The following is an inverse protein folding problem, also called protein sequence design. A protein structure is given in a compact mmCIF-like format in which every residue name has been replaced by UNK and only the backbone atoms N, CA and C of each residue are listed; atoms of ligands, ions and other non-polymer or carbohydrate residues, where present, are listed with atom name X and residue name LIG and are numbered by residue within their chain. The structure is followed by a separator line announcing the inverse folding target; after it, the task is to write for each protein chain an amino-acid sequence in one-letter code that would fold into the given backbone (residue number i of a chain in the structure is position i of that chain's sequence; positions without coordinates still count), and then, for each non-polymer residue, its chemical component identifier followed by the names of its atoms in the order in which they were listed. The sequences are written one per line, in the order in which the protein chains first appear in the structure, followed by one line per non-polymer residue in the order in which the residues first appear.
data_IF_957745808178
#
_entry.id   IF_957745808178
#
_cell.length_a   1.000
_cell.length_b   1.000
_cell.length_c   1.000
_cell.angle_alpha   90.00
_cell.angle_beta   90.00
_cell.angle_gamma   90.00
#
_symmetry.space_group_name_H-M   'P 1'
#
loop_
_entity.id
_entity.type
_entity.pdbx_description
1 polymer ?
#
# COMPACT_ATOMS: atom_id res chain seq x y z
N UNK A 1 -20.24 28.95 13.40
CA UNK A 1 -19.54 29.54 13.04
C UNK A 1 -18.37 28.42 12.99
N UNK A 2 -17.62 28.86 12.07
CA UNK A 2 -16.47 27.48 11.89
C UNK A 2 -15.30 27.98 12.44
N UNK A 3 -14.98 26.83 13.12
CA UNK A 3 -13.21 27.20 13.78
C UNK A 3 -12.13 27.37 12.67
N UNK A 4 -11.26 28.06 12.98
CA UNK A 4 -10.01 28.74 12.56
C UNK A 4 -9.06 28.50 13.43
N UNK A 5 -7.94 27.23 13.22
CA UNK A 5 -6.91 27.46 14.19
C UNK A 5 -5.88 28.73 14.17
N UNK A 6 -5.85 29.58 14.96
CA UNK A 6 -4.68 30.63 14.90
C UNK A 6 -3.51 30.03 14.57
N UNK A 7 -2.88 30.96 13.21
CA UNK A 7 -1.64 30.90 12.80
C UNK A 7 -0.57 31.26 14.06
N UNK A 8 0.72 30.86 13.48
CA UNK A 8 2.17 30.96 14.43
C UNK A 8 2.30 32.39 14.55
N UNK A 9 2.12 33.05 13.56
CA UNK A 9 2.28 34.44 13.95
C UNK A 9 1.41 35.21 14.47
N UNK A 10 -0.15 34.77 14.73
CA UNK A 10 -1.19 35.21 15.54
C UNK A 10 -0.77 34.38 16.84
N UNK A 11 -0.01 33.36 17.39
CA UNK A 11 -0.05 33.43 18.43
C UNK A 11 1.55 33.51 19.45
N UNK A 12 2.81 34.09 18.45
CA UNK A 12 3.69 35.16 18.71
C UNK A 12 3.42 36.45 19.23
N UNK A 13 2.64 37.11 18.08
CA UNK A 13 2.13 38.25 18.95
C UNK A 13 0.98 38.23 20.05
N UNK A 14 0.45 37.16 20.19
CA UNK A 14 -0.12 37.20 21.19
C UNK A 14 0.75 36.52 22.95
N UNK A 15 1.66 36.10 22.32
CA UNK A 15 2.69 35.84 23.72
C UNK A 15 3.48 37.03 23.82
N UNK A 16 3.97 37.39 22.96
CA UNK A 16 4.63 39.09 23.36
C UNK A 16 3.26 39.88 24.02
N UNK A 17 2.37 40.29 23.28
CA UNK A 17 1.67 41.05 24.62
C UNK A 17 1.22 40.46 26.13
N UNK A 18 0.84 39.13 26.12
CA UNK A 18 1.20 38.45 27.42
C UNK A 18 2.09 39.27 28.26
N UNK A 19 3.45 38.72 28.04
CA UNK A 19 4.29 39.60 28.18
C UNK A 19 4.19 40.90 28.54
N UNK A 20 4.43 41.67 27.90
CA UNK A 20 4.21 43.18 28.15
C UNK A 20 3.10 43.92 28.99
N UNK A 21 1.55 43.03 29.12
CA UNK A 21 0.66 43.28 30.07
C UNK A 21 1.11 43.00 31.61
N UNK A 22 2.47 41.77 31.48
CA UNK A 22 2.63 41.13 33.26
C UNK A 22 3.70 42.12 33.33
N UNK A 23 4.60 42.46 32.51
CA UNK A 23 5.99 43.07 32.72
C UNK A 23 5.78 44.25 32.30
N UNK A 24 5.02 45.61 32.08
CA UNK A 24 5.78 46.60 32.24
C UNK A 24 6.64 47.23 31.80
N UNK A 25 6.98 47.71 30.47
CA UNK A 25 8.59 48.48 30.38
C UNK A 25 9.28 47.10 30.01
N UNK A 26 9.06 45.81 29.57
CA UNK A 26 9.82 44.85 29.36
C UNK A 26 9.27 44.92 27.48
N UNK A 27 10.47 44.89 26.66
CA UNK A 27 10.31 45.15 25.26
C UNK A 27 10.79 43.56 24.56
N UNK A 28 10.18 42.83 24.38
CA UNK A 28 9.77 41.81 24.30
C UNK A 28 9.47 41.07 22.81
N UNK A 29 9.46 42.34 21.98
CA UNK A 29 9.25 42.44 20.25
C UNK A 29 10.71 42.63 20.21
N UNK A 30 11.70 43.18 20.47
CA UNK A 30 13.15 43.44 20.56
C UNK A 30 13.78 42.02 20.13
N UNK A 31 14.82 41.88 18.51
CA UNK A 31 15.46 41.02 18.17
C UNK A 31 16.13 40.41 19.49
N UNK A 32 17.06 39.39 19.62
CA UNK A 32 17.86 38.51 20.38
C UNK A 32 18.06 39.36 22.21
N UNK A 33 16.45 39.55 22.61
CA UNK A 33 16.21 39.52 24.31
C UNK A 33 15.91 38.22 24.09
N UNK A 34 16.30 37.48 25.75
CA UNK A 34 16.15 36.39 26.56
C UNK A 34 14.28 36.40 26.46
N UNK A 35 13.50 37.47 27.37
CA UNK A 35 12.00 37.49 26.37
C UNK A 35 11.71 37.03 25.13
N UNK A 36 12.21 37.37 24.05
CA UNK A 36 11.48 37.16 22.48
C UNK A 36 11.72 35.73 22.76
N UNK A 37 13.19 35.14 22.91
CA UNK A 37 13.27 33.93 23.09
C UNK A 37 12.19 32.73 23.54
N UNK A 38 11.87 33.27 24.78
CA UNK A 38 10.57 32.22 25.22
C UNK A 38 8.90 32.59 25.00
N UNK A 39 9.05 33.82 24.44
CA UNK A 39 8.08 34.05 24.08
C UNK A 39 7.82 33.00 22.43
N UNK A 40 8.83 33.07 21.30
CA UNK A 40 8.56 32.15 20.01
C UNK A 40 8.53 30.57 20.76
N UNK A 41 9.36 30.05 21.75
CA UNK A 41 9.13 28.72 22.57
C UNK A 41 7.93 28.54 22.91
N UNK A 42 7.80 29.25 23.83
CA UNK A 42 5.99 29.52 24.28
C UNK A 42 5.30 28.96 22.67
N UNK A 43 5.07 30.42 21.92
CA UNK A 43 4.40 30.33 20.69
C UNK A 43 4.47 28.86 19.79
N UNK A 44 5.51 28.27 19.89
CA UNK A 44 5.92 27.35 18.81
C UNK A 44 5.25 25.57 19.97
N UNK A 45 5.63 25.76 21.24
CA UNK A 45 4.55 24.83 21.94
C UNK A 45 3.17 25.10 21.62
N UNK A 46 2.80 26.25 21.82
CA UNK A 46 0.96 26.23 21.73
C UNK A 46 0.62 26.34 20.52
N UNK A 47 1.48 26.01 19.34
CA UNK A 47 1.32 25.67 17.88
C UNK A 47 0.63 24.15 17.75
N UNK A 48 2.22 23.84 18.37
CA UNK A 48 2.21 21.82 18.34
C UNK A 48 0.60 21.35 19.03
N UNK A 49 0.52 22.02 20.02
CA UNK A 49 -0.79 21.44 20.74
C UNK A 49 -1.42 21.85 19.56
N UNK A 50 -2.29 22.69 18.73
CA UNK A 50 -3.01 23.03 18.06
C UNK A 50 -3.49 22.08 17.07
N UNK A 51 -1.90 21.73 16.10
CA UNK A 51 -2.24 20.80 15.17
C UNK A 51 -1.95 19.29 16.04
N UNK A 52 -1.77 19.00 16.77
CA UNK A 52 -2.00 17.40 17.31
C UNK A 52 -3.44 17.75 17.83
N UNK A 53 -3.99 18.80 18.61
CA UNK A 53 -5.43 18.46 18.81
C UNK A 53 -6.05 18.78 17.56
N UNK A 54 -5.98 19.03 16.40
CA UNK A 54 -6.68 19.27 14.75
C UNK A 54 -6.29 17.69 14.36
N UNK A 55 -5.64 17.38 14.63
CA UNK A 55 -5.12 15.35 14.64
C UNK A 55 -6.25 14.79 14.64
N UNK A 56 -6.11 14.18 16.28
CA UNK A 56 -6.89 14.22 17.36
C UNK A 56 -8.76 14.14 16.78
N UNK A 57 -8.54 15.17 16.51
CA UNK A 57 -9.94 15.59 15.82
C UNK A 57 -10.61 14.64 14.57
N UNK A 58 -9.75 14.77 13.47
CA UNK A 58 -9.48 14.14 12.21
C UNK A 58 -9.91 12.33 12.74
N UNK A 59 -8.92 11.99 13.71
CA UNK A 59 -8.86 10.67 13.69
C UNK A 59 -10.56 10.44 14.55
N UNK A 60 -11.49 11.36 15.78
CA UNK A 60 -12.90 10.59 15.96
C UNK A 60 -13.45 10.32 15.22
N UNK A 61 -13.63 10.48 13.76
CA UNK A 61 -14.60 10.55 12.82
C UNK A 61 -14.11 9.49 12.16
N UNK A 62 -14.35 8.39 11.74
CA UNK A 62 -14.35 7.31 10.83
C UNK A 62 -14.01 7.67 9.37
N UNK A 63 -14.57 8.57 9.01
CA UNK A 63 -14.59 8.59 7.66
C UNK A 63 -13.89 9.68 7.35
N UNK A 64 -13.06 10.43 8.27
CA UNK A 64 -12.12 11.68 8.51
C UNK A 64 -10.47 10.87 8.98
N UNK A 65 -10.67 9.80 9.76
CA UNK A 65 -9.34 8.99 9.79
C UNK A 65 -8.36 8.52 9.38
N UNK A 66 -7.01 8.56 9.74
CA UNK A 66 -6.05 7.87 9.39
C UNK A 66 -6.44 6.28 8.99
N UNK A 67 -5.51 5.44 8.33
CA UNK A 67 -6.21 4.06 8.07
C UNK A 67 -5.83 3.29 9.40
N UNK A 68 -4.65 2.88 10.39
CA UNK A 68 -3.53 2.70 11.48
C UNK A 68 -5.72 2.94 12.59
N UNK A 69 -5.55 4.03 12.58
CA UNK A 69 -7.13 4.36 13.73
C UNK A 69 -8.52 4.18 13.10
N UNK A 70 -8.91 3.86 11.82
CA UNK A 70 -9.77 3.52 10.99
C UNK A 70 -9.75 2.24 11.58
N UNK A 71 -8.55 1.02 11.50
CA UNK A 71 -8.82 -0.14 11.69
C UNK A 71 -9.10 -0.72 13.32
N UNK A 72 -8.65 0.29 14.27
CA UNK A 72 -9.47 0.16 14.96
C UNK A 72 -10.78 0.41 15.68
N UNK A 73 -11.42 1.57 14.94
CA UNK A 73 -12.90 2.05 14.46
C UNK A 73 -13.66 0.62 14.17
N UNK A 74 -13.08 -0.34 13.10
CA UNK A 74 -13.52 -1.25 12.55
C UNK A 74 -13.68 -1.88 13.63
N UNK A 75 -12.70 -2.68 14.47
CA UNK A 75 -12.56 -3.34 15.17
C UNK A 75 -13.14 -3.41 16.60
N UNK A 76 -13.81 -2.11 17.12
CA UNK A 76 -14.86 -1.72 18.27
C UNK A 76 -16.00 -2.20 17.05
N UNK A 77 -16.40 -2.09 16.30
CA UNK A 77 -17.71 -2.63 15.87
C UNK A 77 -18.21 -4.07 15.10
N UNK A 78 -16.32 -4.75 15.39
CA UNK A 78 -16.53 -6.21 15.14
C UNK A 78 -16.16 -6.43 13.87
N UNK A 79 -15.61 -5.42 12.80
CA UNK A 79 -15.62 -5.44 11.47
C UNK A 79 -14.19 -5.70 11.09
N UNK A 80 -13.91 -6.62 10.54
CA UNK A 80 -12.15 -6.88 10.26
C UNK A 80 -12.25 -7.09 8.38
N UNK A 81 -10.52 -5.88 8.33
CA UNK A 81 -10.15 -6.27 7.18
C UNK A 81 -9.81 -7.20 6.52
N UNK A 82 -10.32 -7.50 4.96
CA UNK A 82 -10.14 -9.13 5.03
C UNK A 82 -8.50 -9.08 4.44
N UNK A 83 -7.90 -10.15 4.55
CA UNK A 83 -6.75 -9.82 3.90
C UNK A 83 -6.45 -10.38 2.46
N UNK A 84 -5.40 -9.61 1.82
CA UNK A 84 -5.52 -9.96 0.89
C UNK A 84 -5.18 -11.28 -0.02
N UNK A 85 -6.30 -11.39 -0.91
CA UNK A 85 -6.25 -13.02 -1.04
C UNK A 85 -5.60 -13.24 -2.69
N UNK A 86 -4.87 -14.13 -2.95
CA UNK A 86 -3.98 -14.24 -4.28
C UNK A 86 -4.79 -14.94 -5.36
N UNK A 87 -5.08 -14.04 -6.35
CA UNK A 87 -5.99 -14.39 -7.40
C UNK A 87 -5.74 -15.68 -8.24
N UNK A 88 -6.46 -16.80 -8.28
CA UNK A 88 -6.85 -17.74 -8.81
C UNK A 88 -8.30 -18.00 -10.23
N UNK A 89 -7.12 -18.46 -10.98
CA UNK A 89 -7.79 -18.71 -12.33
C UNK A 89 -7.67 -19.56 -13.36
N UNK A 90 -8.58 -20.04 -14.18
CA UNK A 90 -8.60 -20.70 -15.75
C UNK A 90 -7.01 -20.14 -16.47
N UNK A 91 -5.90 -20.93 -16.87
CA UNK A 91 -4.97 -21.02 -17.89
C UNK A 91 -5.31 -21.77 -18.82
N UNK A 92 -5.57 -21.88 -20.23
CA UNK A 92 -5.43 -22.64 -21.17
C UNK A 92 -4.17 -22.78 -21.69
N UNK A 93 -3.85 -24.31 -21.38
CA UNK A 93 -2.11 -24.76 -21.96
C UNK A 93 -2.25 -25.91 -22.74
N UNK A 94 -1.34 -25.07 -23.87
CA UNK A 94 -2.05 -26.16 -25.24
C UNK A 94 0.11 -27.27 -25.04
N UNK A 95 0.05 -28.39 -25.17
CA UNK A 95 1.07 -29.10 -25.13
C UNK A 95 1.25 -30.12 -26.25
N UNK A 96 2.04 -30.20 -26.62
CA UNK A 96 2.42 -30.73 -28.25
C UNK A 96 2.87 -32.62 -27.76
N UNK A 97 2.92 -32.46 -26.70
CA UNK A 97 2.93 -34.20 -26.67
C UNK A 97 2.63 -34.31 -24.79
N UNK A 98 2.26 -36.04 -24.71
CA UNK A 98 1.89 -36.45 -23.26
C UNK A 98 2.83 -35.48 -22.57
N UNK A 99 2.59 -34.87 -21.52
CA UNK A 99 3.30 -34.23 -20.29
C UNK A 99 2.57 -34.07 -19.19
N UNK A 100 3.69 -34.38 -17.85
CA UNK A 100 3.25 -34.09 -16.45
C UNK A 100 3.67 -32.26 -16.36
N UNK A 101 2.95 -31.82 -15.56
CA UNK A 101 3.31 -30.48 -15.25
C UNK A 101 3.08 -30.72 -13.78
N UNK A 102 4.77 -30.28 -13.19
CA UNK A 102 4.65 -30.96 -11.72
C UNK A 102 4.29 -29.47 -10.72
N UNK A 103 3.89 -29.50 -9.81
CA UNK A 103 3.14 -28.96 -8.87
C UNK A 103 4.20 -27.46 -8.45
N UNK A 104 3.91 -26.45 -8.61
CA UNK A 104 4.83 -25.56 -8.32
C UNK A 104 5.41 -24.69 -10.07
N UNK A 105 4.85 -25.15 -11.40
CA UNK A 105 5.38 -24.59 -12.16
C UNK A 105 4.93 -23.06 -12.48
N UNK A 106 5.53 -22.53 -12.83
CA UNK A 106 5.73 -20.79 -12.88
C UNK A 106 5.73 -20.27 -14.28
N UNK A 107 4.65 -19.73 -14.47
CA UNK A 107 4.20 -18.50 -15.49
C UNK A 107 4.54 -17.07 -14.77
N UNK A 108 4.56 -15.66 -15.76
CA UNK A 108 5.26 -14.55 -15.82
C UNK A 108 4.73 -14.10 -16.50
N UNK A 109 3.64 -12.73 -16.03
CA UNK A 109 3.08 -12.26 -17.01
C UNK A 109 3.96 -10.86 -17.20
N UNK A 110 4.26 -10.21 -18.46
CA UNK A 110 4.71 -9.01 -19.12
C UNK A 110 5.56 -8.51 -18.09
N UNK A 111 4.93 -7.82 -17.38
CA UNK A 111 4.71 -7.01 -16.09
C UNK A 111 5.71 -7.29 -14.58
N UNK A 112 5.73 -8.93 -14.78
CA UNK A 112 6.35 -9.62 -14.19
C UNK A 112 6.11 -10.21 -12.77
N UNK A 113 4.80 -10.03 -13.09
CA UNK A 113 3.96 -10.57 -11.87
C UNK A 113 3.95 -12.50 -11.90
N UNK A 114 4.07 -13.12 -10.73
CA UNK A 114 4.49 -14.61 -11.29
C UNK A 114 3.03 -15.58 -10.70
N UNK A 115 2.57 -16.33 -11.40
CA UNK A 115 1.41 -17.40 -11.14
C UNK A 115 2.31 -18.81 -11.12
N UNK A 116 1.65 -19.59 -10.32
CA UNK A 116 2.05 -20.63 -9.83
C UNK A 116 0.98 -21.94 -9.72
N UNK A 117 1.44 -22.98 -10.53
CA UNK A 117 0.56 -24.34 -10.49
C UNK A 117 0.35 -24.90 -8.59
N UNK A 118 -0.99 -24.86 -8.50
CA UNK A 118 -0.91 -25.53 -7.08
C UNK A 118 -0.90 -27.31 -6.66
N UNK A 119 -1.33 -27.78 -7.77
CA UNK A 119 -1.48 -29.25 -8.19
C UNK A 119 -0.51 -29.73 -9.05
N UNK A 120 0.25 -31.26 -9.32
CA UNK A 120 0.65 -31.55 -10.62
C UNK A 120 -0.69 -32.62 -11.83
N UNK A 121 -0.33 -31.88 -12.61
CA UNK A 121 -1.14 -32.24 -13.70
C UNK A 121 -0.81 -32.87 -14.63
N UNK A 122 -1.70 -34.22 -15.07
CA UNK A 122 -0.87 -35.31 -16.21
C UNK A 122 -1.52 -34.65 -17.29
N UNK A 123 -0.97 -34.85 -18.28
CA UNK A 123 -1.41 -34.48 -20.05
C UNK A 123 -1.44 -35.58 -20.44
N UNK A 124 -2.06 -36.44 -20.87
CA UNK A 124 -2.42 -37.98 -21.27
C UNK A 124 -1.48 -37.71 -23.25
N UNK A 125 -1.82 -36.43 -23.62
CA UNK A 125 -1.89 -36.72 -25.03
C UNK A 125 -2.13 -34.82 -25.19
N UNK A 126 -1.47 -34.36 -26.68
CA UNK A 126 -1.15 -33.68 -27.01
C UNK A 126 -2.54 -32.82 -27.21
N UNK A 127 -2.16 -31.62 -26.96
CA UNK A 127 -4.20 -30.86 -26.73
C UNK A 127 -4.29 -29.67 -25.72
N UNK A 128 -5.16 -28.88 -25.80
CA UNK A 128 -5.40 -27.94 -25.09
C UNK A 128 -5.95 -28.47 -23.49
N UNK A 129 -5.33 -27.84 -22.14
CA UNK A 129 -6.02 -28.40 -21.51
C UNK A 129 -6.25 -27.20 -20.11
N UNK A 130 -7.17 -27.09 -19.81
CA UNK A 130 -7.22 -26.18 -18.65
C UNK A 130 -6.74 -26.70 -17.19
N UNK A 131 -6.24 -25.15 -17.08
CA UNK A 131 -5.24 -25.62 -15.23
C UNK A 131 -5.79 -24.21 -14.53
N UNK A 132 -5.97 -24.67 -13.22
CA UNK A 132 -6.18 -23.74 -12.57
C UNK A 132 -4.80 -23.27 -11.97
N UNK A 133 -4.46 -21.74 -12.20
CA UNK A 133 -2.94 -21.15 -11.90
C UNK A 133 -3.53 -19.92 -10.68
N UNK A 134 -3.02 -19.78 -9.40
CA UNK A 134 -2.72 -19.08 -8.41
C UNK A 134 -1.63 -18.18 -8.55
N UNK A 135 -1.98 -16.76 -8.38
CA UNK A 135 -0.87 -15.52 -8.32
C UNK A 135 0.09 -15.82 -7.12
N UNK A 136 1.33 -15.40 -7.40
CA UNK A 136 2.23 -15.95 -6.06
C UNK A 136 1.98 -14.12 -5.15
N UNK A 137 1.72 -12.79 -6.21
CA UNK A 137 1.43 -12.23 -5.38
C UNK A 137 -0.02 -11.79 -5.10
N UNK A 138 0.11 -11.37 -3.63
CA UNK A 138 -1.82 -10.91 -3.19
C UNK A 138 -1.91 -9.75 -3.46
N UNK A 139 -3.38 -9.45 -3.56
CA UNK A 139 -3.98 -8.22 -3.66
C UNK A 139 -3.64 -8.04 -5.27
N UNK A 140 -4.40 -6.55 -5.60
CA UNK A 140 -5.05 -6.18 -7.35
C UNK A 140 -3.63 -6.09 -7.88
N UNK A 141 -2.36 -6.35 -7.62
CA UNK A 141 -1.14 -6.78 -8.50
C UNK A 141 -1.31 -8.31 -9.11
N UNK A 142 -2.02 -8.73 -8.38
CA UNK A 142 -2.13 -10.39 -8.67
C UNK A 142 -3.02 -10.62 -9.59
N UNK A 143 -4.32 -9.32 -9.63
CA UNK A 143 -5.21 -9.64 -10.68
C UNK A 143 -5.23 -9.60 -11.67
N UNK A 144 -5.99 -10.28 -12.51
CA UNK A 144 -5.16 -10.53 -13.96
C UNK A 144 -6.75 -10.77 -15.05
N UNK A 145 -6.65 -9.98 -15.84
CA UNK A 145 -7.92 -9.43 -16.55
C UNK A 145 -7.96 -10.67 -17.67
N UNK A 146 -9.22 -11.12 -18.63
CA UNK A 146 -9.27 -11.88 -19.29
C UNK A 146 -8.44 -11.10 -20.39
N UNK A 147 -7.57 -12.35 -21.33
CA UNK A 147 -6.51 -11.72 -22.35
C UNK A 147 -5.59 -11.61 -22.22
N UNK A 148 -4.99 -12.00 -21.12
CA UNK A 148 -3.50 -11.40 -21.07
C UNK A 148 -2.54 -12.66 -21.19
N UNK A 149 -1.47 -12.43 -22.09
CA UNK A 149 0.19 -13.02 -21.78
C UNK A 149 0.47 -13.74 -20.49
N UNK A 150 0.79 -14.45 -20.11
CA UNK A 150 1.33 -15.27 -19.86
C UNK A 150 2.71 -16.04 -19.96
N UNK A 151 3.48 -15.78 -20.05
CA UNK A 151 5.08 -16.44 -20.08
C UNK A 151 5.22 -17.78 -19.54
N UNK A 152 5.65 -19.13 -19.84
CA UNK A 152 6.40 -20.02 -19.45
C UNK A 152 7.89 -19.46 -18.64
N UNK A 153 7.74 -19.39 -17.45
CA UNK A 153 9.37 -19.14 -16.54
C UNK A 153 9.88 -20.69 -16.95
N UNK A 154 10.91 -20.62 -17.32
CA UNK A 154 11.82 -21.95 -17.14
C UNK A 154 12.95 -21.64 -16.47
N UNK A 155 13.11 -20.78 -15.56
CA UNK A 155 13.80 -20.37 -14.43
C UNK A 155 14.09 -21.97 -13.28
N UNK A 156 12.98 -22.14 -13.03
CA UNK A 156 12.66 -23.61 -12.28
C UNK A 156 12.75 -24.99 -13.23
N UNK A 157 12.95 -25.49 -13.96
CA UNK A 157 12.77 -25.93 -14.52
C UNK A 157 14.55 -27.09 -14.65
N UNK A 158 14.66 -28.10 -13.90
CA UNK A 158 15.56 -28.77 -13.36
C UNK A 158 15.84 -29.90 -14.48
N UNK A 159 15.44 -29.91 -15.66
CA UNK A 159 15.73 -30.68 -16.63
C UNK A 159 16.77 -30.33 -17.39
N UNK A 160 17.56 -30.29 -17.27
CA UNK A 160 19.02 -30.34 -17.74
C UNK A 160 19.16 -31.48 -18.93
N UNK A 161 18.33 -31.37 -20.37
CA UNK A 161 18.91 -31.93 -21.20
C UNK A 161 17.91 -30.96 -22.48
N UNK A 162 18.48 -29.83 -23.22
CA UNK A 162 18.63 -30.10 -24.80
C UNK A 162 17.09 -30.00 -25.29
N UNK A 163 16.38 -28.76 -25.60
CA UNK A 163 15.46 -28.98 -27.14
C UNK A 163 15.25 -27.74 -27.45
N UNK A 164 15.92 -27.73 -28.83
CA UNK A 164 16.28 -26.05 -29.45
C UNK A 164 14.54 -26.19 -29.98
N UNK A 165 14.45 -24.89 -30.05
CA UNK A 165 12.86 -24.38 -30.90
C UNK A 165 11.37 -24.38 -29.62
N UNK A 166 11.08 -23.76 -29.10
CA UNK A 166 9.59 -22.95 -29.42
C UNK A 166 9.45 -21.98 -29.09
N UNK A 167 9.32 -20.42 -30.10
CA UNK A 167 8.67 -19.43 -29.78
C UNK A 167 7.42 -19.65 -30.14
N UNK A 168 6.83 -19.30 -29.39
CA UNK A 168 5.08 -18.84 -29.79
C UNK A 168 4.34 -18.06 -28.58
N UNK A 169 4.54 -17.08 -28.93
CA UNK A 169 3.60 -15.98 -28.71
C UNK A 169 1.77 -16.35 -28.53
N UNK A 170 0.85 -16.75 -27.22
CA UNK A 170 -0.07 -17.30 -27.17
C UNK A 170 -1.29 -16.21 -26.78
N UNK A 171 -2.46 -15.94 -27.14
CA UNK A 171 -3.74 -15.40 -27.58
C UNK A 171 -4.74 -15.72 -26.91
N UNK A 172 -5.78 -15.09 -26.14
CA UNK A 172 -6.98 -15.83 -25.30
C UNK A 172 -7.97 -15.02 -26.31
N UNK A 173 -9.14 -15.37 -25.68
CA UNK A 173 -10.93 -14.89 -26.52
C UNK A 173 -11.49 -14.91 -24.98
#
# INVERSE_FOLDING_TARGET
MAYSPPTLSSLIARTEQNIEQRLPGSWPQAREKTLSAIAYAQAGLAAGCHEHISWVGRQIIPSTADEDELLEHCRFWGVRRKQATAASGPLTVTTSAATTLPAGTRWQRADGVVYSLADAIVIDRAGTTEITVTALAAGEAGNTGENTLLTFDYSGCLCCFRCHHCKRVFRWS
#
